data_IF_813656583860
#
_entry.id   IF_813656583860
#
_cell.length_a   1.000
_cell.length_b   1.000
_cell.length_c   1.000
_cell.angle_alpha   90.00
_cell.angle_beta   90.00
_cell.angle_gamma   90.00
#
_symmetry.space_group_name_H-M   'P 1'
#
loop_
_entity.id
_entity.type
_entity.pdbx_description
1 polymer ?
#
# COMPACT_ATOMS: atom_id res chain seq x y z
N UNK A 1 -9.62 -2.73 19.97
CA UNK A 1 -8.67 -3.65 20.18
C UNK A 1 -8.27 -4.39 18.09
N UNK A 2 -6.79 -4.14 17.94
CA UNK A 2 -6.78 -4.48 16.40
C UNK A 2 -6.49 -5.97 16.53
N UNK A 3 -7.45 -6.82 15.09
CA UNK A 3 -7.00 -8.19 14.96
C UNK A 3 -5.99 -8.08 14.00
N UNK A 4 -4.79 -8.89 13.92
CA UNK A 4 -4.33 -9.29 13.34
C UNK A 4 -4.42 -11.31 13.42
N UNK A 5 -4.89 -11.87 12.45
CA UNK A 5 -4.66 -13.12 12.25
C UNK A 5 -3.98 -13.76 10.75
N UNK A 6 -3.30 -15.04 10.72
CA UNK A 6 -2.84 -15.20 9.44
C UNK A 6 -2.42 -16.36 9.47
N UNK A 7 -2.81 -16.92 7.88
CA UNK A 7 -2.93 -18.20 7.58
C UNK A 7 -2.15 -18.58 6.09
N UNK A 8 -1.36 -19.52 6.25
CA UNK A 8 -0.58 -19.92 5.25
C UNK A 8 -0.75 -21.11 4.35
N UNK A 9 -1.09 -20.89 3.17
CA UNK A 9 -1.98 -21.98 2.20
C UNK A 9 -0.97 -22.91 1.93
N UNK A 10 -1.31 -23.79 1.56
CA UNK A 10 -0.62 -24.67 0.53
C UNK A 10 -1.10 -24.60 -0.94
N UNK A 11 -0.55 -24.98 -1.78
CA UNK A 11 -0.85 -24.91 -3.21
C UNK A 11 -1.50 -26.23 -3.88
N UNK A 12 -2.59 -26.10 -2.90
CA UNK A 12 -3.37 -27.59 -3.26
C UNK A 12 -4.99 -27.07 -3.46
N UNK A 13 -5.77 -28.20 -3.88
CA UNK A 13 -7.42 -27.89 -4.48
C UNK A 13 -8.08 -27.76 -2.82
N UNK A 14 -7.61 -28.06 -1.95
CA UNK A 14 -7.98 -27.92 -0.76
C UNK A 14 -7.71 -26.35 0.40
N UNK A 15 -6.96 -25.78 -0.39
CA UNK A 15 -6.74 -24.08 0.26
C UNK A 15 -7.80 -23.30 0.08
N UNK A 16 -8.80 -23.46 -0.86
CA UNK A 16 -9.93 -22.24 -0.23
C UNK A 16 -10.76 -22.68 0.89
N UNK A 17 -10.73 -24.28 0.73
CA UNK A 17 -11.85 -24.85 2.22
C UNK A 17 -11.15 -24.40 3.37
N UNK A 18 -9.78 -24.75 3.33
CA UNK A 18 -9.03 -24.00 4.77
C UNK A 18 -9.23 -23.00 5.15
N UNK A 19 -9.28 -21.67 3.67
CA UNK A 19 -9.08 -20.60 4.30
C UNK A 19 -11.13 -20.73 4.72
N UNK A 20 -11.65 -20.76 3.84
CA UNK A 20 -12.86 -20.83 4.40
C UNK A 20 -13.35 -21.32 6.11
N UNK A 21 -13.15 -22.02 6.35
CA UNK A 21 -13.18 -22.69 7.52
C UNK A 21 -12.20 -21.93 9.11
N UNK A 22 -11.42 -21.05 8.60
CA UNK A 22 -10.39 -20.82 9.06
C UNK A 22 -11.10 -19.14 9.42
N UNK A 23 -11.26 -18.46 8.23
CA UNK A 23 -12.16 -17.34 8.38
C UNK A 23 -13.28 -17.17 8.97
N UNK A 24 -14.12 -18.19 8.48
CA UNK A 24 -15.96 -18.82 9.83
C UNK A 24 -15.25 -18.72 10.92
N UNK A 25 -14.14 -19.16 11.11
CA UNK A 25 -14.01 -19.73 12.98
C UNK A 25 -13.83 -17.87 13.75
N UNK A 26 -13.14 -17.22 12.57
CA UNK A 26 -12.68 -15.64 12.59
C UNK A 26 -13.71 -14.85 12.89
N UNK A 27 -14.63 -14.94 11.99
CA UNK A 27 -16.14 -14.14 12.36
C UNK A 27 -16.96 -14.54 13.55
N UNK A 28 -16.76 -15.95 14.16
CA UNK A 28 -17.46 -16.53 15.06
C UNK A 28 -16.54 -15.93 16.31
N UNK A 29 -15.07 -15.98 16.27
CA UNK A 29 -14.77 -15.43 17.63
C UNK A 29 -14.83 -13.75 17.89
N UNK A 30 -15.02 -13.06 16.18
CA UNK A 30 -15.28 -11.22 16.36
C UNK A 30 -17.01 -11.54 16.83
N UNK A 31 -17.48 -12.16 17.19
CA UNK A 31 -18.94 -11.95 17.30
C UNK A 31 -19.67 -11.59 16.14
N UNK A 32 -19.47 -11.88 15.11
CA UNK A 32 -20.03 -11.71 13.59
C UNK A 32 -20.68 -12.83 13.29
N UNK A 33 -21.28 -13.19 13.38
CA UNK A 33 -21.76 -14.96 12.58
C UNK A 33 -22.84 -13.78 11.29
N UNK A 34 -22.81 -12.61 11.56
CA UNK A 34 -24.06 -12.09 9.96
C UNK A 34 -22.74 -12.28 9.09
N UNK A 35 -21.17 -11.99 9.35
CA UNK A 35 -20.32 -11.64 7.89
C UNK A 35 -19.86 -13.07 7.64
N UNK A 36 -20.24 -14.49 8.33
CA UNK A 36 -20.20 -15.76 7.90
C UNK A 36 -19.89 -16.29 6.41
N UNK A 37 -21.14 -15.99 5.83
CA UNK A 37 -21.46 -16.22 4.91
C UNK A 37 -20.82 -15.42 3.43
N UNK A 38 -20.57 -14.35 3.92
CA UNK A 38 -19.97 -13.09 2.44
C UNK A 38 -18.24 -13.43 2.67
N UNK A 39 -18.11 -13.42 3.48
CA UNK A 39 -16.52 -13.94 4.28
C UNK A 39 -16.06 -15.07 3.62
N UNK A 40 -16.88 -16.49 3.99
CA UNK A 40 -16.59 -17.31 3.38
C UNK A 40 -16.41 -17.80 1.48
N UNK A 41 -17.48 -17.01 1.35
CA UNK A 41 -17.64 -16.82 -0.49
C UNK A 41 -16.50 -15.73 -1.19
N UNK A 42 -16.25 -14.32 -0.65
CA UNK A 42 -15.57 -13.83 -0.97
C UNK A 42 -14.11 -14.30 -0.97
N UNK A 43 -13.83 -15.16 0.05
CA UNK A 43 -12.46 -15.36 0.34
C UNK A 43 -11.71 -17.11 -0.48
N UNK A 44 -12.87 -17.45 -1.02
CA UNK A 44 -12.44 -18.72 -1.51
C UNK A 44 -12.43 -18.17 -2.94
N UNK A 45 -13.13 -17.00 -3.41
CA UNK A 45 -12.93 -16.62 -4.71
C UNK A 45 -11.58 -16.01 -5.02
N UNK A 46 -10.97 -15.83 -4.29
CA UNK A 46 -9.68 -15.13 -3.98
C UNK A 46 -8.45 -15.77 -4.38
N UNK A 47 -8.78 -16.65 -2.73
CA UNK A 47 -7.90 -17.73 -2.83
C UNK A 47 -7.61 -18.58 -4.26
N UNK A 48 -9.07 -18.93 -4.82
CA UNK A 48 -9.06 -19.62 -5.72
C UNK A 48 -8.13 -18.95 -7.22
N UNK A 49 -8.64 -17.74 -7.55
CA UNK A 49 -7.98 -16.90 -8.13
C UNK A 49 -6.01 -16.65 -7.42
N UNK A 50 -5.90 -16.18 -6.38
CA UNK A 50 -4.31 -16.44 -6.46
C UNK A 50 -3.53 -18.09 -6.34
N UNK A 51 -4.47 -19.01 -6.48
CA UNK A 51 -3.82 -20.63 -6.97
C UNK A 51 -3.48 -20.91 -8.39
N UNK A 52 -4.35 -20.03 -9.06
CA UNK A 52 -5.02 -20.05 -10.47
C UNK A 52 -3.71 -18.90 -11.44
N UNK A 53 -3.77 -18.33 -10.72
CA UNK A 53 -2.99 -17.11 -11.07
C UNK A 53 -1.85 -16.36 -10.62
N UNK A 54 -2.18 -16.84 -9.21
CA UNK A 54 -0.57 -16.19 -8.12
C UNK A 54 0.37 -16.72 -8.20
N UNK A 55 1.32 -16.68 -7.61
CA UNK A 55 2.76 -17.17 -7.07
C UNK A 55 2.25 -17.81 -6.14
N UNK A 56 3.51 -18.63 -5.42
CA UNK A 56 3.89 -18.86 -4.28
C UNK A 56 4.78 -18.03 -3.32
N UNK A 57 4.93 -17.57 -2.06
CA UNK A 57 3.58 -18.26 -0.66
C UNK A 57 2.44 -17.40 -1.02
N UNK A 58 1.19 -18.41 -0.49
CA UNK A 58 0.34 -17.82 -0.37
C UNK A 58 -0.24 -17.73 1.28
N UNK A 59 -0.89 -16.54 1.11
CA UNK A 59 -0.97 -16.70 2.69
C UNK A 59 -3.04 -15.44 2.72
N UNK A 60 -3.71 -16.05 3.54
CA UNK A 60 -4.72 -15.17 4.27
C UNK A 60 -4.81 -14.43 5.28
N UNK A 61 -5.34 -13.71 5.16
CA UNK A 61 -4.92 -12.56 6.75
C UNK A 61 -6.16 -11.79 6.96
N UNK A 62 -6.66 -11.94 8.20
CA UNK A 62 -7.88 -11.17 8.92
C UNK A 62 -7.07 -9.80 9.37
N UNK A 63 -7.27 -8.35 9.15
CA UNK A 63 -6.88 -7.32 9.64
C UNK A 63 -8.12 -6.44 10.12
N UNK A 64 -8.33 -5.11 10.90
CA UNK A 64 -8.78 -4.08 11.11
C UNK A 64 -9.57 -4.56 12.90
N UNK A 65 -10.75 -4.14 12.68
CA UNK A 65 -11.80 -4.55 14.35
C UNK A 65 -12.65 -5.69 13.96
N UNK A 66 -12.89 -5.69 14.99
CA UNK A 66 -14.29 -6.73 14.96
C UNK A 66 -15.54 -6.39 14.72
N UNK A 67 -15.72 -4.86 14.46
CA UNK A 67 -16.73 -4.59 13.52
C UNK A 67 -16.67 -4.05 11.80
N UNK A 68 -15.34 -4.28 11.64
CA UNK A 68 -14.83 -4.02 10.32
C UNK A 68 -13.18 -5.25 10.14
N UNK A 69 -14.08 -6.32 10.21
CA UNK A 69 -12.61 -7.19 9.72
C UNK A 69 -12.37 -7.26 8.03
N UNK A 70 -11.02 -6.78 7.89
CA UNK A 70 -10.69 -7.02 6.25
C UNK A 70 -9.72 -8.49 5.98
N UNK A 71 -10.47 -9.10 4.90
CA UNK A 71 -9.95 -10.45 4.30
C UNK A 71 -8.98 -10.20 3.68
N UNK A 72 -7.72 -10.54 3.65
CA UNK A 72 -6.41 -9.99 2.59
C UNK A 72 -6.06 -11.85 2.15
N UNK A 73 -6.09 -11.75 1.05
CA UNK A 73 -4.87 -12.93 0.16
C UNK A 73 -4.09 -12.50 -0.38
N UNK A 74 -2.81 -12.98 -0.06
CA UNK A 74 -1.09 -12.63 -0.54
C UNK A 74 -1.14 -13.66 -1.41
N UNK A 75 -0.43 -13.15 -2.32
CA UNK A 75 0.82 -14.24 -3.68
C UNK A 75 1.96 -13.56 -3.83
N UNK A 76 2.92 -14.24 -4.60
CA UNK A 76 3.91 -13.36 -4.99
C UNK A 76 4.08 -13.15 -5.98
N UNK A 77 3.00 -12.96 -6.73
CA UNK A 77 3.06 -12.12 -8.18
C UNK A 77 2.76 -10.67 -7.86
N UNK A 78 3.20 -10.02 -8.88
CA UNK A 78 3.34 -8.92 -8.98
C UNK A 78 2.47 -8.24 -9.98
N UNK A 79 1.71 -9.01 -10.94
CA UNK A 79 0.57 -8.70 -12.13
C UNK A 79 -0.86 -8.48 -11.49
N UNK A 80 -0.87 -6.80 -12.06
CA UNK A 80 -2.40 -7.02 -11.37
C UNK A 80 -3.49 -7.79 -11.87
N UNK A 81 -4.47 -7.55 -10.85
CA UNK A 81 -5.77 -8.32 -11.43
C UNK A 81 -6.50 -7.54 -12.25
N UNK A 82 -6.64 -8.37 -13.51
CA UNK A 82 -6.89 -7.45 -14.71
C UNK A 82 -8.71 -7.52 -14.49
N UNK A 83 -9.02 -6.09 -14.38
CA UNK A 83 -10.49 -5.58 -14.81
C UNK A 83 -10.83 -6.40 -15.94
N UNK A 84 -12.50 -6.67 -15.84
CA UNK A 84 -12.99 -6.93 -17.41
C UNK A 84 -12.90 -5.55 -18.19
N UNK A 85 -11.87 -5.58 -18.98
CA UNK A 85 -11.74 -4.54 -20.30
C UNK A 85 -12.84 -5.28 -21.10
N UNK A 86 -13.61 -4.00 -21.87
CA UNK A 86 -14.72 -4.37 -22.93
C UNK A 86 -13.79 -5.40 -23.90
N UNK A 87 -14.27 -6.17 -24.56
CA UNK A 87 -13.49 -7.09 -25.73
C UNK A 87 -14.32 -7.73 -26.45
N UNK A 88 -14.52 -7.48 -27.75
CA UNK A 88 -15.44 -8.03 -28.66
C UNK A 88 -16.12 -8.73 -28.23
N UNK A 89 -17.06 -8.84 -28.61
CA UNK A 89 -18.44 -10.42 -28.57
C UNK A 89 -17.94 -11.68 -28.40
N UNK A 90 -16.61 -12.32 -29.42
CA UNK A 90 -16.57 -13.99 -29.94
C UNK A 90 -15.77 -14.53 -29.05
N UNK A 91 -15.75 -14.13 -27.82
CA UNK A 91 -14.66 -14.99 -26.43
C UNK A 91 -15.59 -15.60 -25.45
N UNK A 92 -17.09 -15.94 -25.55
CA UNK A 92 -17.42 -16.19 -24.70
C UNK A 92 -17.41 -17.62 -24.09
N UNK A 93 -16.60 -17.92 -23.67
CA UNK A 93 -16.24 -19.25 -23.06
C UNK A 93 -15.67 -18.79 -22.17
N UNK A 94 -14.75 -17.65 -22.72
CA UNK A 94 -13.36 -17.07 -21.46
C UNK A 94 -14.10 -16.65 -20.59
N UNK A 95 -15.18 -15.71 -20.87
CA UNK A 95 -16.10 -14.71 -19.57
C UNK A 95 -16.53 -15.57 -18.64
N UNK A 96 -17.11 -16.94 -18.81
CA UNK A 96 -17.79 -17.52 -18.06
C UNK A 96 -17.28 -18.27 -16.32
N UNK A 97 -15.77 -18.58 -16.61
CA UNK A 97 -14.92 -18.69 -15.64
C UNK A 97 -14.06 -17.82 -14.65
N UNK A 98 -14.18 -16.72 -15.65
CA UNK A 98 -12.95 -15.67 -15.16
C UNK A 98 -13.21 -14.27 -14.27
N UNK A 99 -14.35 -14.06 -15.22
CA UNK A 99 -15.21 -12.87 -14.72
C UNK A 99 -16.26 -12.95 -13.36
N UNK A 100 -16.95 -14.40 -13.28
CA UNK A 100 -17.53 -14.35 -11.49
C UNK A 100 -16.89 -14.61 -10.57
N UNK A 101 -15.54 -14.38 -10.47
CA UNK A 101 -14.93 -15.04 -9.11
C UNK A 101 -15.06 -13.39 -8.10
N UNK A 102 -14.83 -12.53 -9.38
CA UNK A 102 -14.08 -10.82 -8.92
C UNK A 102 -15.77 -10.29 -8.69
N UNK A 103 -17.03 -10.72 -8.89
CA UNK A 103 -17.89 -10.57 -9.41
C UNK A 103 -18.91 -11.00 -8.20
N UNK A 104 -18.47 -11.89 -7.67
CA UNK A 104 -18.76 -12.69 -6.07
C UNK A 104 -17.96 -12.12 -4.90
N UNK A 105 -17.09 -11.40 -5.38
CA UNK A 105 -16.10 -10.73 -3.89
C UNK A 105 -17.00 -9.67 -3.89
N UNK A 106 -17.14 -8.55 -5.42
CA UNK A 106 -17.68 -7.12 -4.96
C UNK A 106 -19.26 -7.38 -4.53
N UNK A 107 -20.45 -8.39 -4.60
CA UNK A 107 -21.06 -8.99 -3.99
C UNK A 107 -21.57 -9.10 -2.35
N UNK A 108 -19.98 -9.59 -1.90
CA UNK A 108 -20.31 -9.94 -0.55
C UNK A 108 -19.22 -9.16 0.05
N UNK A 109 -19.06 -7.89 -0.18
CA UNK A 109 -17.82 -6.94 0.20
C UNK A 109 -18.84 -5.56 0.41
N UNK A 110 -18.49 -5.16 1.51
CA UNK A 110 -18.82 -3.13 1.51
C UNK A 110 -17.88 -2.73 0.76
N UNK A 111 -16.35 -2.98 0.66
CA UNK A 111 -15.59 -2.79 0.12
C UNK A 111 -14.09 -3.75 -0.09
N UNK A 112 -13.76 -3.55 -1.42
CA UNK A 112 -12.83 -4.55 -2.01
C UNK A 112 -11.67 -3.96 -2.88
N UNK A 113 -10.39 -4.28 -3.02
CA UNK A 113 -9.19 -3.81 -3.83
C UNK A 113 -8.11 -4.89 -4.10
N UNK A 114 -7.31 -3.82 -4.53
CA UNK A 114 -6.12 -4.63 -4.83
C UNK A 114 -4.42 -3.56 -4.50
N UNK A 115 -3.23 -4.34 -3.69
CA UNK A 115 -2.55 -3.57 -3.37
C UNK A 115 -1.59 -4.27 -4.06
N UNK A 116 -0.46 -3.72 -4.73
CA UNK A 116 0.53 -4.59 -5.38
C UNK A 116 1.50 -3.93 -4.87
N UNK A 117 2.57 -4.81 -3.74
CA UNK A 117 3.70 -4.67 -3.25
C UNK A 117 5.48 -4.79 -4.51
N UNK A 118 6.62 -4.84 -3.85
CA UNK A 118 7.48 -5.51 -4.72
C UNK A 118 7.94 -6.81 -5.17
N UNK A 119 7.26 -7.35 -4.18
CA UNK A 119 7.16 -9.24 -4.59
C UNK A 119 5.43 -9.80 -4.32
N UNK A 120 5.10 -9.07 -3.85
CA UNK A 120 3.79 -9.60 -3.36
C UNK A 120 2.73 -8.96 -4.14
N UNK A 121 1.48 -9.37 -4.29
CA UNK A 121 0.09 -8.55 -4.61
C UNK A 121 -1.09 -9.00 -3.05
N UNK A 122 -1.73 -8.67 -3.01
CA UNK A 122 -2.70 -8.40 -1.94
C UNK A 122 -4.07 -8.21 -2.34
N UNK A 123 -4.62 -8.92 -2.71
CA UNK A 123 -6.73 -9.14 -2.91
C UNK A 123 -7.06 -8.90 -1.97
N UNK A 124 -7.88 -7.57 -1.48
CA UNK A 124 -8.92 -7.60 0.05
C UNK A 124 -10.18 -7.62 -0.10
N UNK A 125 -10.65 -7.81 0.76
CA UNK A 125 -12.02 -7.09 0.73
C UNK A 125 -12.75 -7.10 2.25
N UNK A 126 -13.85 -6.20 2.54
CA UNK A 126 -14.21 -6.13 3.59
C UNK A 126 -15.94 -6.81 3.51
N UNK A 127 -15.94 -8.11 4.18
CA UNK A 127 -17.10 -8.90 4.17
C UNK A 127 -18.69 -8.10 4.20
N UNK A 128 -19.51 -8.26 3.48
CA UNK A 128 -20.68 -7.77 3.99
C UNK A 128 -21.56 -8.64 4.78
N UNK A 129 -22.56 -8.11 5.51
CA UNK A 129 -23.75 -9.02 6.04
C UNK A 129 -25.13 -9.80 5.57
N UNK A 130 -25.17 -9.13 3.58
CA UNK A 130 -25.62 -9.63 2.82
C UNK A 130 -24.94 -9.42 1.55
N UNK A 131 -25.30 -10.51 0.67
CA UNK A 131 -24.90 -10.15 -0.88
C UNK A 131 -25.56 -9.23 -1.29
N UNK A 132 -25.41 -8.58 -2.14
CA UNK A 132 -25.66 -7.42 -3.34
C UNK A 132 -26.07 -7.89 -4.22
N UNK A 133 -27.71 -7.44 -4.67
CA UNK A 133 -28.45 -7.55 -6.18
C UNK A 133 -27.84 -6.52 -7.34
N UNK A 134 -26.97 -5.64 -6.64
CA UNK A 134 -26.55 -4.93 -7.57
C UNK A 134 -24.78 -4.87 -7.29
N UNK A 135 -23.95 -4.84 -8.25
CA UNK A 135 -22.37 -5.08 -8.64
C UNK A 135 -21.57 -3.52 -8.40
N UNK A 136 -22.55 -2.74 -7.47
CA UNK A 136 -21.73 -1.51 -7.73
C UNK A 136 -21.06 -0.82 -6.51
N UNK A 137 -20.58 -2.37 -5.89
CA UNK A 137 -18.99 -1.31 -5.30
C UNK A 137 -17.58 -1.37 -5.94
N UNK A 138 -17.81 0.01 -5.93
CA UNK A 138 -16.60 0.53 -7.05
C UNK A 138 -15.30 0.02 -6.76
N UNK A 139 -14.80 -0.17 -7.85
CA UNK A 139 -13.17 -1.38 -8.09
C UNK A 139 -11.90 -0.15 -7.37
N UNK A 140 -11.32 -0.12 -6.59
CA UNK A 140 -10.55 0.13 -6.26
C UNK A 140 -9.13 -0.69 -6.59
N UNK A 141 -8.19 -0.17 -7.49
CA UNK A 141 -7.06 -0.50 -7.84
C UNK A 141 -5.83 0.64 -7.21
N UNK A 142 -4.99 0.40 -6.40
CA UNK A 142 -4.39 1.26 -5.93
C UNK A 142 -2.94 1.17 -7.12
N UNK A 143 -2.89 1.51 -8.44
CA UNK A 143 -1.93 1.55 -8.58
C UNK A 143 -0.83 2.37 -8.41
N UNK A 144 0.10 2.30 -8.04
CA UNK A 144 1.55 3.01 -7.75
C UNK A 144 2.19 2.43 -9.78
N UNK A 145 1.74 3.44 -10.38
CA UNK A 145 2.34 3.95 -11.79
C UNK A 145 3.83 4.22 -11.62
N UNK A 146 4.21 2.90 -12.12
CA UNK A 146 5.80 2.65 -12.26
C UNK A 146 6.21 3.25 -13.59
N UNK A 147 5.62 3.51 -14.10
CA UNK A 147 6.10 3.50 -15.57
C UNK A 147 5.24 5.03 -16.23
N UNK A 148 5.14 6.13 -15.30
CA UNK A 148 5.14 7.08 -15.49
C UNK A 148 6.62 7.67 -16.53
N UNK A 149 5.89 8.39 -17.70
CA UNK A 149 7.50 8.36 -19.19
C UNK A 149 8.19 9.51 -18.00
N UNK A 150 9.46 9.15 -18.45
CA UNK A 150 10.49 10.26 -18.16
C UNK A 150 10.32 11.65 -18.54
N UNK A 151 10.39 12.39 -17.27
CA UNK A 151 10.48 14.01 -18.22
C UNK A 151 11.50 14.44 -19.14
N UNK A 152 11.18 14.12 -20.35
CA UNK A 152 11.76 14.41 -21.22
C UNK A 152 11.95 16.43 -21.43
N UNK A 153 11.73 16.85 -21.30
CA UNK A 153 11.92 18.29 -21.43
C UNK A 153 13.47 18.75 -20.89
N UNK A 154 13.47 19.66 -21.74
CA UNK A 154 15.15 20.39 -21.76
C UNK A 154 15.04 21.42 -20.04
N UNK A 155 13.95 21.18 -19.59
CA UNK A 155 13.95 22.24 -18.38
C UNK A 155 14.04 20.96 -17.07
N UNK A 156 14.28 19.84 -17.63
CA UNK A 156 14.70 18.29 -16.17
C UNK A 156 16.28 18.92 -16.32
N UNK A 157 15.98 19.04 -14.45
CA UNK A 157 17.22 18.86 -13.85
C UNK A 157 17.90 17.33 -13.55
N UNK A 158 18.74 16.86 -13.41
CA UNK A 158 19.40 15.68 -13.28
C UNK A 158 19.16 15.86 -11.74
N UNK A 159 18.53 15.31 -10.71
CA UNK A 159 18.38 14.87 -9.38
C UNK A 159 19.77 13.79 -8.89
N UNK A 160 20.51 14.36 -7.92
CA UNK A 160 21.09 12.90 -7.22
C UNK A 160 21.31 12.89 -5.78
N UNK A 161 20.55 11.89 -5.22
CA UNK A 161 20.67 11.69 -3.89
C UNK A 161 21.86 10.74 -3.33
N UNK A 162 22.69 11.53 -2.74
CA UNK A 162 23.82 10.45 -2.43
C UNK A 162 23.61 9.86 -0.93
N UNK A 163 23.78 8.25 -0.78
CA UNK A 163 23.74 7.81 0.81
C UNK A 163 22.58 7.62 0.99
N UNK A 164 21.52 6.96 0.14
CA UNK A 164 20.02 6.61 0.47
C UNK A 164 20.19 5.76 1.36
N UNK A 165 19.77 5.97 2.92
CA UNK A 165 19.81 4.23 3.67
C UNK A 165 18.54 3.47 3.06
N UNK A 166 18.90 2.34 2.64
CA UNK A 166 17.55 1.50 1.92
C UNK A 166 16.89 1.05 2.83
N UNK A 167 17.62 0.15 4.12
CA UNK A 167 16.23 -0.21 4.96
C UNK A 167 15.33 0.97 5.53
N UNK A 168 15.68 2.01 5.84
CA UNK A 168 15.13 3.30 6.65
C UNK A 168 14.09 3.79 5.26
N UNK A 169 14.66 3.80 3.72
CA UNK A 169 13.62 4.06 2.72
C UNK A 169 12.77 3.43 2.73
N UNK A 170 12.92 1.77 2.74
CA UNK A 170 11.72 0.75 2.43
C UNK A 170 10.60 0.57 4.12
N UNK A 171 11.39 0.99 4.77
CA UNK A 171 10.11 1.38 5.91
C UNK A 171 9.83 2.72 6.49
N UNK A 172 9.57 3.77 5.76
CA UNK A 172 9.50 4.77 5.53
C UNK A 172 8.02 4.98 4.33
N UNK A 173 8.58 3.95 3.12
CA UNK A 173 7.97 3.47 2.10
C UNK A 173 5.85 2.96 2.75
N UNK A 174 6.89 2.07 3.53
CA UNK A 174 5.56 1.25 3.74
C UNK A 174 5.17 2.02 4.83
N UNK A 175 5.13 2.86 5.86
CA UNK A 175 4.35 3.88 6.47
C UNK A 175 3.69 4.93 5.98
N UNK A 176 4.21 5.20 4.95
CA UNK A 176 3.40 6.00 3.45
C UNK A 176 2.38 5.06 3.16
N UNK A 177 2.57 4.38 2.75
CA UNK A 177 1.34 3.40 2.01
C UNK A 177 0.20 3.27 2.70
N UNK A 178 0.95 2.96 4.50
CA UNK A 178 -0.34 2.74 5.80
C UNK A 178 -1.25 3.75 5.68
N UNK A 179 -0.63 5.31 5.97
CA UNK A 179 -1.09 6.44 6.03
C UNK A 179 -2.08 6.85 4.89
N UNK A 180 -1.37 6.66 3.40
CA UNK A 180 -2.09 6.99 1.78
C UNK A 180 -3.72 6.03 2.49
N UNK A 181 -3.32 4.38 2.56
CA UNK A 181 -4.87 3.62 2.93
C UNK A 181 -5.66 4.19 3.86
N UNK A 182 -5.07 4.39 4.80
CA UNK A 182 -6.26 4.74 6.02
C UNK A 182 -6.91 6.49 5.58
N UNK A 183 -6.47 7.00 5.14
CA UNK A 183 -7.23 8.75 4.65
C UNK A 183 -7.86 8.28 3.29
N UNK A 184 -7.34 7.31 2.67
CA UNK A 184 -8.52 6.52 1.60
C UNK A 184 -9.73 6.41 1.77
N UNK A 185 -9.41 5.32 3.25
CA UNK A 185 -10.37 4.77 4.00
C UNK A 185 -11.50 5.50 4.39
N UNK A 186 -11.09 6.76 4.92
CA UNK A 186 -11.93 7.70 5.98
C UNK A 186 -12.38 8.46 4.50
N UNK A 187 -12.02 8.95 3.53
CA UNK A 187 -12.66 9.26 2.29
C UNK A 187 -14.17 8.79 1.52
N UNK A 188 -13.46 6.91 2.09
CA UNK A 188 -14.70 6.55 1.20
C UNK A 188 -15.50 6.15 1.87
N UNK A 189 -15.29 6.22 3.59
CA UNK A 189 -16.20 5.82 4.44
C UNK A 189 -17.66 7.14 5.21
N UNK A 190 -16.39 8.07 5.39
CA UNK A 190 -16.69 9.15 5.89
C UNK A 190 -16.68 10.80 5.41
N UNK A 191 -16.79 10.73 4.48
CA UNK A 191 -16.66 11.48 3.10
C UNK A 191 -17.53 13.19 3.75
N UNK A 192 -18.59 12.71 4.78
CA UNK A 192 -19.23 14.14 5.26
C UNK A 192 -18.72 14.55 6.88
N UNK A 193 -18.08 14.15 6.94
CA UNK A 193 -17.03 13.98 8.99
C UNK A 193 -15.75 14.66 8.25
N UNK A 194 -15.16 13.83 6.71
CA UNK A 194 -13.75 13.87 6.33
C UNK A 194 -13.44 14.71 5.32
N UNK A 195 -13.88 15.78 4.95
CA UNK A 195 -14.29 16.39 3.56
C UNK A 195 -12.75 16.50 2.92
N UNK A 196 -11.44 17.14 4.38
CA UNK A 196 -10.63 17.03 4.03
C UNK A 196 -9.29 15.87 3.40
N UNK A 197 -10.25 14.38 3.45
CA UNK A 197 -9.60 13.18 3.13
C UNK A 197 -9.84 12.83 1.63
N UNK A 198 -10.72 13.67 1.07
CA UNK A 198 -10.66 13.26 -0.62
C UNK A 198 -9.22 14.56 -1.21
N UNK A 199 -9.23 15.00 -0.71
CA UNK A 199 -8.16 16.48 -1.14
C UNK A 199 -6.22 15.87 -0.73
N UNK A 200 -6.39 15.61 0.31
CA UNK A 200 -5.13 14.54 0.87
C UNK A 200 -4.87 13.51 -0.05
N UNK A 201 -5.67 12.71 -0.17
CA UNK A 201 -5.67 11.25 -1.48
C UNK A 201 -4.92 12.37 -2.89
N UNK A 202 -6.02 13.01 -3.32
CA UNK A 202 -5.49 13.67 -4.49
C UNK A 202 -3.73 14.58 -4.30
N UNK A 203 -3.81 14.72 -3.74
CA UNK A 203 -2.49 15.73 -3.04
C UNK A 203 -1.02 14.20 -3.06
N UNK A 204 -1.31 13.24 -2.34
CA UNK A 204 -0.94 11.79 -2.14
C UNK A 204 -0.34 11.71 -3.61
N UNK A 205 -1.60 11.32 -4.77
CA UNK A 205 -1.33 10.43 -6.00
C UNK A 205 -0.83 12.13 -6.44
N UNK A 206 -0.60 12.86 -6.21
CA UNK A 206 -0.29 14.19 -7.17
C UNK A 206 1.36 14.28 -7.15
N UNK A 207 1.98 14.10 -5.73
CA UNK A 207 3.59 13.90 -4.96
C UNK A 207 4.01 12.74 -5.59
N UNK A 208 3.19 11.29 -5.89
CA UNK A 208 3.70 10.15 -6.53
C UNK A 208 4.58 10.34 -7.94
N UNK A 209 3.55 10.89 -8.88
CA UNK A 209 3.83 11.04 -10.01
C UNK A 209 4.93 12.04 -9.89
N UNK A 210 5.64 12.71 -9.39
CA UNK A 210 6.49 13.55 -9.54
C UNK A 210 7.67 12.87 -9.49
N UNK A 211 8.10 11.26 -9.20
CA UNK A 211 9.03 10.26 -8.99
C UNK A 211 8.99 9.48 -9.99
N UNK A 212 10.09 9.25 -11.32
CA UNK A 212 10.53 8.67 -12.33
C UNK A 212 10.87 7.19 -11.86
N UNK A 213 10.16 6.52 -12.87
CA UNK A 213 9.97 4.88 -12.77
C UNK A 213 12.29 4.51 -12.45
N UNK A 214 13.15 5.61 -13.11
CA UNK A 214 14.38 5.40 -12.68
C UNK A 214 14.94 5.67 -11.27
N UNK A 215 13.77 6.17 -10.25
CA UNK A 215 14.10 6.37 -9.30
C UNK A 215 13.67 5.37 -8.40
N UNK A 216 12.64 4.59 -8.37
CA UNK A 216 12.10 3.24 -8.28
C UNK A 216 13.02 2.27 -8.10
N UNK A 217 13.40 2.14 -9.51
CA UNK A 217 14.10 1.02 -10.00
C UNK A 217 15.60 1.34 -9.62
N UNK A 218 16.33 1.66 -9.03
CA UNK A 218 17.97 1.90 -8.40
C UNK A 218 17.25 1.58 -6.74
N UNK A 219 16.48 2.15 -6.13
CA UNK A 219 15.85 2.12 -4.77
C UNK A 219 15.65 0.09 -4.41
N UNK A 220 14.46 -0.28 -5.99
CA UNK A 220 14.40 -1.40 -5.84
C UNK A 220 15.86 -2.54 -6.22
N UNK A 221 16.57 -2.54 -6.93
CA UNK A 221 17.51 -3.11 -7.47
C UNK A 221 18.55 -2.92 -6.17
N UNK A 222 18.97 -2.13 -5.41
CA UNK A 222 19.96 -1.71 -4.01
C UNK A 222 19.37 -2.72 -3.26
N UNK A 223 17.55 -2.37 -2.27
CA UNK A 223 16.86 -3.58 -1.71
C UNK A 223 17.39 -4.74 -1.92
N UNK A 224 17.06 -5.50 -3.52
CA UNK A 224 17.40 -6.94 -3.48
C UNK A 224 18.92 -7.48 -3.99
N UNK A 225 19.58 -6.51 -3.22
CA UNK A 225 20.91 -6.95 -3.29
C UNK A 225 21.44 -6.99 -1.83
N UNK A 226 20.37 -6.15 -1.22
CA UNK A 226 20.69 -6.55 0.35
C UNK A 226 21.60 -5.47 0.53
N UNK A 227 21.87 -3.89 -0.10
CA UNK A 227 22.72 -2.91 -0.22
C UNK A 227 22.21 -1.91 1.33
N UNK A 228 22.98 -1.62 2.12
CA UNK A 228 22.72 -0.93 2.90
C UNK A 228 22.29 0.71 2.38
N UNK A 229 22.90 1.31 2.01
CA UNK A 229 23.08 2.40 1.20
C UNK A 229 23.36 2.25 -0.58
N UNK A 230 22.86 2.94 -0.68
CA UNK A 230 22.54 3.85 -2.77
C UNK A 230 22.73 5.05 -2.97
N UNK A 231 24.13 5.29 -4.03
CA UNK A 231 23.51 6.48 -4.27
C UNK A 231 22.59 6.45 -5.82
N UNK A 232 21.44 7.92 -6.29
CA UNK A 232 20.12 7.51 -6.65
C UNK A 232 20.21 8.55 -7.83
N UNK A 233 20.15 8.62 -9.19
CA UNK A 233 20.29 9.82 -10.08
C UNK A 233 19.09 10.11 -10.54
N UNK A 234 18.29 10.63 -11.18
CA UNK A 234 17.28 10.53 -11.88
C UNK A 234 16.73 12.47 -12.74
N UNK A 235 15.92 12.61 -13.42
CA UNK A 235 15.78 13.75 -14.16
C UNK A 235 14.53 14.26 -13.31
N UNK A 236 14.14 15.38 -12.92
CA UNK A 236 13.01 15.89 -12.25
C UNK A 236 12.91 17.52 -12.83
N UNK A 237 11.68 17.85 -13.24
CA UNK A 237 10.78 19.29 -13.67
C UNK A 237 11.05 20.09 -12.05
N UNK A 238 11.31 21.20 -12.43
CA UNK A 238 11.79 22.45 -11.58
C UNK A 238 9.95 22.75 -10.51
N UNK A 239 9.41 22.56 -11.81
CA UNK A 239 7.80 22.85 -10.96
C UNK A 239 7.55 21.68 -10.21
N UNK A 240 8.57 20.39 -10.04
CA UNK A 240 7.94 19.51 -8.72
C UNK A 240 8.34 20.39 -7.61
N UNK A 241 9.04 21.48 -7.26
CA UNK A 241 9.26 22.40 -6.06
C UNK A 241 8.13 22.19 -5.22
N UNK A 242 7.24 23.57 -5.52
CA UNK A 242 6.69 23.57 -4.22
C UNK A 242 5.50 22.39 -3.65
N UNK A 243 5.34 21.05 -4.68
CA UNK A 243 4.69 19.90 -4.60
C UNK A 243 5.82 19.64 -2.81
N UNK A 244 7.11 19.20 -3.11
CA UNK A 244 7.67 19.02 -1.85
C UNK A 244 7.44 19.33 -0.79
N UNK A 245 7.74 20.92 -1.24
CA UNK A 245 7.50 22.22 0.48
C UNK A 245 6.34 21.75 1.17
N UNK A 246 4.99 21.45 -0.14
CA UNK A 246 3.71 21.39 0.98
C UNK A 246 3.48 19.78 1.24
N UNK A 247 3.88 18.97 0.57
CA UNK A 247 3.65 17.69 0.95
C UNK A 247 4.93 17.48 2.59
N UNK A 248 5.95 18.68 2.17
CA UNK A 248 6.15 18.24 3.84
C UNK A 248 6.10 18.94 5.48
N UNK A 249 4.87 19.90 4.94
CA UNK A 249 4.44 20.07 5.69
C UNK A 249 2.93 19.10 5.89
N UNK A 250 2.51 18.83 5.43
CA UNK A 250 1.56 17.94 5.09
C UNK A 250 1.78 16.51 6.05
N UNK A 251 2.74 15.80 6.06
CA UNK A 251 3.51 14.60 6.99
C UNK A 251 3.85 15.32 8.00
N UNK A 252 4.13 16.45 8.42
CA UNK A 252 4.37 16.94 10.06
C UNK A 252 2.64 16.75 10.36
N UNK A 253 1.62 17.60 9.95
CA UNK A 253 0.70 17.59 10.35
C UNK A 253 -0.17 15.80 10.30
N UNK A 254 0.12 15.04 9.56
CA UNK A 254 -0.32 13.76 9.67
C UNK A 254 0.49 12.99 10.81
N UNK A 255 1.72 13.04 11.43
CA UNK A 255 1.83 12.60 12.25
C UNK A 255 1.45 13.18 13.63
N UNK A 256 0.87 14.46 13.79
CA UNK A 256 0.92 15.04 14.74
C UNK A 256 -0.85 14.43 14.89
N UNK A 257 -1.02 13.93 13.79
CA UNK A 257 -3.06 13.75 13.56
C UNK A 257 -2.90 11.83 14.08
N UNK A 258 -1.88 11.21 13.80
CA UNK A 258 -1.56 10.01 14.42
C UNK A 258 -0.92 9.62 15.89
N UNK A 259 -0.62 11.18 15.99
CA UNK A 259 -0.09 11.17 17.77
C UNK A 259 -1.37 11.30 18.48
N UNK A 260 -2.47 12.05 18.03
CA UNK A 260 -3.61 12.50 18.93
C UNK A 260 -4.12 11.10 18.74
N UNK A 261 -3.81 9.88 18.30
CA UNK A 261 -4.54 8.60 18.26
C UNK A 261 -5.77 9.04 17.09
N UNK A 262 -5.71 10.11 16.10
CA UNK A 262 -7.34 10.34 15.01
C UNK A 262 -6.82 9.57 13.71
N UNK A 263 -6.22 8.76 13.84
CA UNK A 263 -5.57 7.53 12.49
C UNK A 263 -4.80 6.34 12.78
N UNK A 264 -5.07 5.18 12.93
CA UNK A 264 -4.77 3.67 13.37
C UNK A 264 -3.15 3.72 12.61
N UNK A 265 -2.70 4.56 11.58
CA UNK A 265 -1.36 4.77 11.39
C UNK A 265 -0.11 5.15 12.38
N UNK A 266 0.48 4.57 12.25
CA UNK A 266 1.85 5.00 13.01
C UNK A 266 2.42 6.23 12.83
N UNK A 267 2.60 7.25 13.50
CA UNK A 267 3.24 8.19 13.30
C UNK A 267 4.89 8.15 12.73
N UNK A 268 5.86 8.27 11.94
CA UNK A 268 6.59 8.21 11.45
C UNK A 268 7.65 8.22 12.62
N UNK A 269 9.05 7.48 12.91
CA UNK A 269 9.84 7.37 14.08
C UNK A 269 10.96 8.94 13.62
N UNK A 270 11.71 9.43 14.81
CA UNK A 270 12.46 10.19 14.26
C UNK A 270 13.90 10.47 13.40
N UNK A 271 13.52 8.94 13.20
CA UNK A 271 15.26 8.26 11.99
C UNK A 271 14.32 8.62 10.75
N UNK A 272 12.77 8.00 10.71
CA UNK A 272 12.20 8.31 9.00
C UNK A 272 11.85 10.07 9.05
N UNK A 273 11.40 10.68 10.12
CA UNK A 273 11.01 11.63 9.79
C UNK A 273 11.98 12.49 9.09
N UNK A 274 13.59 12.58 10.02
CA UNK A 274 14.62 13.19 9.50
C UNK A 274 14.83 12.67 8.13
N UNK A 275 15.38 10.93 7.88
CA UNK A 275 15.30 10.91 6.62
C UNK A 275 14.87 11.96 5.45
N UNK A 276 13.21 12.03 5.72
CA UNK A 276 12.35 12.03 4.70
C UNK A 276 12.46 13.84 4.66
N UNK A 277 12.92 13.83 5.75
CA UNK A 277 13.11 15.63 5.37
C UNK A 277 14.37 16.02 4.64
N UNK A 278 14.95 15.00 4.98
CA UNK A 278 16.36 15.60 4.04
C UNK A 278 16.25 14.91 2.65
N UNK A 279 15.59 13.90 2.34
CA UNK A 279 15.40 13.44 1.21
C UNK A 279 14.04 15.19 0.42
N UNK A 280 13.28 15.49 0.94
CA UNK A 280 12.28 16.34 0.21
C UNK A 280 13.00 17.68 -0.02
N UNK A 281 14.22 17.93 1.32
CA UNK A 281 14.64 19.63 1.43
C UNK A 281 15.53 19.10 0.18
N UNK A 282 16.15 18.08 0.43
CA UNK A 282 17.69 17.91 -1.41
C UNK A 282 16.83 18.03 -2.72
N UNK A 283 15.88 17.12 -2.62
CA UNK A 283 15.12 17.54 -3.99
C UNK A 283 15.18 19.05 -4.42
N UNK A 284 14.71 19.76 -3.09
CA UNK A 284 14.20 21.45 -3.38
C UNK A 284 15.47 21.95 -3.49
N UNK A 285 16.32 21.68 -3.01
CA UNK A 285 18.01 22.15 -2.59
C UNK A 285 18.52 22.36 -4.26
N UNK A 286 18.13 21.35 -4.92
CA UNK A 286 18.96 20.59 -6.19
C UNK A 286 17.49 21.76 -7.40
N UNK A 287 16.84 21.70 -7.07
CA UNK A 287 15.85 21.83 -8.08
C UNK A 287 15.99 23.55 -7.49
N UNK A 288 16.41 23.81 -6.88
CA UNK A 288 17.09 26.00 -6.67
C UNK A 288 18.29 26.01 -7.27
N UNK A 289 19.25 24.67 -7.89
CA UNK A 289 20.38 25.02 -8.09
C UNK A 289 21.43 24.50 -7.57
N UNK A 290 21.70 24.42 -7.02
CA UNK A 290 22.63 23.85 -5.75
C UNK A 290 22.93 22.45 -5.88
N UNK A 291 24.59 22.16 -4.84
CA UNK A 291 25.17 21.06 -5.31
C UNK A 291 24.72 19.93 -4.19
N UNK A 292 24.74 19.01 -4.44
CA UNK A 292 24.21 17.83 -4.16
C UNK A 292 24.52 17.83 -2.49
N UNK A 293 23.69 17.01 -1.57
CA UNK A 293 24.43 16.93 -0.17
C UNK A 293 24.41 15.37 -0.03
N UNK A 294 25.41 14.53 0.57
CA UNK A 294 24.61 13.28 1.01
C UNK A 294 24.07 13.62 2.18
N UNK A 295 23.43 11.95 2.35
CA UNK A 295 22.62 11.65 3.81
C UNK A 295 23.62 11.20 4.48
N UNK A 296 23.46 12.19 5.78
CA UNK A 296 24.86 11.81 7.10
C UNK A 296 24.38 10.62 8.27
N UNK A 297 22.98 10.07 8.24
CA UNK A 297 22.70 9.69 8.76
C UNK A 297 21.59 9.82 10.13
N UNK A 298 21.10 9.14 10.74
CA UNK A 298 20.55 9.74 12.19
C UNK A 298 21.03 8.92 13.32
N UNK A 299 21.96 10.11 14.30
CA UNK A 299 22.49 9.52 15.65
C UNK A 299 21.30 8.71 16.01
N UNK A 300 21.97 7.46 16.42
CA UNK A 300 21.68 6.43 17.58
C UNK A 300 21.64 7.07 18.51
N UNK A 301 20.70 7.17 19.59
CA UNK A 301 21.10 7.60 20.67
C UNK A 301 22.15 6.30 21.19
N UNK A 302 23.14 6.71 22.09
CA UNK A 302 24.33 6.19 22.45
C UNK A 302 23.31 5.75 23.90
N UNK A 303 23.81 3.95 23.60
CA UNK A 303 23.23 3.16 24.74
C UNK A 303 23.77 3.62 25.78
N UNK A 304 23.01 5.00 26.97
CA UNK A 304 23.57 4.85 28.28
C UNK A 304 24.24 3.65 28.83
N UNK A 305 25.54 4.24 28.78
CA UNK A 305 26.30 3.33 29.88
C UNK A 305 26.07 3.19 30.92
N UNK A 306 25.36 1.99 31.50
CA UNK A 306 24.86 1.85 33.21
C UNK A 306 26.04 1.74 33.77
N UNK A 307 26.30 3.14 34.67
CA UNK A 307 26.99 3.34 35.53
C UNK A 307 26.97 2.71 36.85
N UNK A 308 27.68 1.77 36.98
CA UNK A 308 28.22 0.83 38.08
C UNK A 308 27.90 1.96 39.53
N UNK A 309 27.15 1.94 40.65
CA UNK A 309 27.31 2.49 41.76
C UNK A 309 27.37 1.00 42.40
N UNK A 310 27.94 0.54 43.17
CA UNK A 310 28.79 1.21 44.22
C UNK A 310 28.02 0.92 45.58
#
# INVERSE_FOLDING_TARGET
MPLSSELTLASSPRAAADARRWVSDICRRLDRPDLVECAELGVSELVANAILHGEAPYKVRVRGTASHPRIEVVDGSTKPPAPPAPLDLDDLDLLLTFGRGLAIVSQCALAWGATIESDSKIVWFEPSEQMSDEGSVEWVIDQHDADAPEPTSEAAVEIRLIGVDVPLHSSLNRQYHELRRELRLLSLSHQSDYPLAGDLTSMFANFERQFPAAFHHQIRDAESRGLPQVDVAFPMVREAGPIFVTMTEMFDVADAFCRAERLLSMARTAAQRAFHNWMLGELVHQLDGATARPWTGFPRASASATSRVG
#
